data_IF_930526597829
#
_entry.id   IF_930526597829
#
_cell.length_a   1.000
_cell.length_b   1.000
_cell.length_c   1.000
_cell.angle_alpha   90.00
_cell.angle_beta   90.00
_cell.angle_gamma   90.00
#
_symmetry.space_group_name_H-M   'P 1'
#
loop_
_entity.id
_entity.type
_entity.pdbx_description
1 polymer ?
#
# COMPACT_ATOMS: atom_id res chain seq x y z
N UNK A 1 15.03 17.13 23.04
CA UNK A 1 13.61 17.01 22.19
C UNK A 1 13.79 17.48 21.25
N UNK A 2 14.13 18.85 20.61
CA UNK A 2 14.41 19.57 19.18
C UNK A 2 15.31 18.58 18.42
N UNK A 3 16.30 17.85 18.16
CA UNK A 3 16.89 16.89 17.74
C UNK A 3 15.72 15.99 16.82
N UNK A 4 14.95 15.34 17.69
CA UNK A 4 14.14 14.30 17.86
C UNK A 4 13.34 15.09 16.46
N UNK A 5 12.60 16.07 16.46
CA UNK A 5 11.72 16.94 16.22
C UNK A 5 12.24 17.01 14.60
N UNK A 6 13.29 17.63 14.89
CA UNK A 6 14.12 17.97 13.25
C UNK A 6 14.63 16.15 12.68
N UNK A 7 14.73 15.52 13.55
CA UNK A 7 15.11 14.31 12.95
C UNK A 7 13.84 13.63 12.29
N UNK A 8 12.31 14.01 13.11
CA UNK A 8 11.10 13.27 12.59
C UNK A 8 10.42 14.16 11.38
N UNK A 9 11.04 15.99 10.86
CA UNK A 9 10.91 15.76 9.81
C UNK A 9 11.40 15.89 8.53
N UNK A 10 12.78 15.71 9.16
CA UNK A 10 13.67 14.80 7.68
C UNK A 10 13.34 13.61 7.14
N UNK A 11 12.74 12.78 7.98
CA UNK A 11 12.29 11.27 7.74
C UNK A 11 11.27 11.57 7.00
N UNK A 12 9.87 12.43 7.53
CA UNK A 12 8.37 12.57 6.80
C UNK A 12 8.88 13.13 5.49
N UNK A 13 9.78 14.16 5.37
CA UNK A 13 10.19 14.40 4.25
C UNK A 13 11.13 13.62 3.07
N UNK A 14 11.64 12.86 3.54
CA UNK A 14 12.36 12.07 2.90
C UNK A 14 11.58 10.97 2.27
N UNK A 15 10.58 10.22 3.19
CA UNK A 15 9.80 9.15 2.66
C UNK A 15 8.81 9.50 1.63
N UNK A 16 8.39 10.67 1.88
CA UNK A 16 7.13 11.68 0.83
C UNK A 16 7.52 11.39 -0.31
N UNK A 17 9.12 12.00 -0.52
CA UNK A 17 10.15 11.97 -1.85
C UNK A 17 10.38 10.75 -2.15
N UNK A 18 10.72 9.55 -1.63
CA UNK A 18 11.05 8.20 -1.96
C UNK A 18 9.61 7.70 -2.49
N UNK A 19 8.16 7.99 -1.66
CA UNK A 19 7.15 7.36 -2.26
C UNK A 19 6.56 8.30 -3.52
N UNK A 20 6.72 9.33 -3.55
CA UNK A 20 5.87 10.20 -4.67
C UNK A 20 7.38 9.48 -6.22
N UNK A 21 8.52 9.38 -5.78
CA UNK A 21 9.62 8.91 -7.03
C UNK A 21 8.93 7.64 -7.84
N UNK A 22 8.72 6.51 -6.50
CA UNK A 22 8.52 5.26 -6.98
C UNK A 22 6.70 4.97 -7.54
N UNK A 23 6.53 5.79 -7.46
CA UNK A 23 4.57 5.83 -7.54
C UNK A 23 4.49 6.83 -8.51
N UNK A 24 4.93 7.57 -9.02
CA UNK A 24 4.74 8.81 -10.02
C UNK A 24 5.71 8.69 -11.30
N UNK A 25 7.02 8.28 -10.65
CA UNK A 25 8.21 8.36 -11.82
C UNK A 25 8.53 6.96 -12.27
N UNK A 26 8.11 6.28 -11.56
CA UNK A 26 8.96 4.41 -11.43
C UNK A 26 10.09 4.21 -11.23
N UNK A 27 10.90 5.54 -10.40
CA UNK A 27 12.40 5.68 -9.90
C UNK A 27 12.27 5.51 -8.53
N UNK A 28 13.47 4.28 -8.43
CA UNK A 28 13.89 4.18 -7.48
C UNK A 28 14.93 5.16 -6.32
N UNK A 29 14.72 5.79 -5.36
CA UNK A 29 16.14 6.77 -4.87
C UNK A 29 16.20 5.79 -3.69
N UNK A 30 15.78 5.12 -3.04
CA UNK A 30 16.11 4.08 -2.33
C UNK A 30 15.53 2.90 -2.35
N UNK A 31 16.49 1.38 -1.84
CA UNK A 31 15.73 0.52 -1.75
C UNK A 31 14.74 0.19 -0.86
N UNK A 32 13.75 -0.84 -0.84
CA UNK A 32 12.46 -1.04 -0.11
C UNK A 32 12.96 -1.62 1.75
N UNK A 33 14.23 -2.30 1.55
CA UNK A 33 14.89 -2.03 3.15
C UNK A 33 15.28 -1.51 3.71
N UNK A 34 15.70 -0.12 2.96
CA UNK A 34 15.82 1.08 3.13
C UNK A 34 14.75 1.62 3.75
N UNK A 35 13.82 2.17 2.56
CA UNK A 35 12.51 2.77 3.29
C UNK A 35 11.44 1.88 4.08
N UNK A 36 11.57 1.15 4.56
CA UNK A 36 10.99 0.13 5.52
C UNK A 36 11.72 0.39 7.16
N UNK A 37 13.18 0.56 7.01
CA UNK A 37 14.14 0.90 8.26
C UNK A 37 13.35 2.42 8.61
N UNK A 38 13.95 3.11 7.51
CA UNK A 38 13.46 4.72 7.61
C UNK A 38 12.23 4.88 8.58
N UNK A 39 10.56 3.94 7.69
CA UNK A 39 9.50 3.99 8.20
C UNK A 39 9.29 3.41 9.48
N UNK A 40 10.18 2.65 9.61
CA UNK A 40 10.08 1.89 11.42
C UNK A 40 11.02 3.02 12.70
N UNK A 41 11.98 3.15 12.07
CA UNK A 41 12.35 5.30 12.94
C UNK A 41 11.40 5.94 12.71
N UNK A 42 11.01 6.27 11.99
CA UNK A 42 9.52 7.28 12.00
C UNK A 42 8.76 7.11 13.05
N UNK A 43 7.70 5.55 12.86
CA UNK A 43 6.73 5.19 13.72
C UNK A 43 7.76 5.32 15.25
N UNK A 44 8.61 5.05 15.49
CA UNK A 44 9.27 4.78 17.01
C UNK A 44 9.50 6.50 17.27
N UNK A 45 9.74 7.40 16.79
CA UNK A 45 9.82 8.61 16.76
C UNK A 45 8.24 9.36 16.92
N UNK A 46 7.49 9.22 16.39
CA UNK A 46 6.52 9.33 16.48
C UNK A 46 5.74 9.03 17.81
N UNK A 47 6.15 7.80 17.98
CA UNK A 47 5.58 7.65 19.50
C UNK A 47 6.19 7.98 20.35
N UNK A 48 7.92 7.85 20.54
CA UNK A 48 8.32 8.45 21.61
C UNK A 48 8.61 9.82 21.78
N UNK A 49 7.90 11.19 20.96
CA UNK A 49 7.30 11.96 20.86
C UNK A 49 6.36 12.91 20.99
N UNK A 50 5.16 11.66 20.51
CA UNK A 50 3.77 12.09 20.63
C UNK A 50 3.78 12.62 19.59
N UNK A 51 4.55 13.33 18.63
CA UNK A 51 3.97 14.00 17.65
C UNK A 51 4.00 13.43 16.15
N UNK A 52 2.83 13.72 15.71
CA UNK A 52 2.92 13.21 14.02
C UNK A 52 2.17 14.70 13.30
N UNK A 53 3.14 14.35 11.85
CA UNK A 53 2.93 15.72 11.17
C UNK A 53 1.75 15.18 10.37
N UNK A 54 1.02 16.62 10.34
CA UNK A 54 0.29 16.03 8.97
C UNK A 54 0.26 15.33 7.29
N UNK A 55 1.19 15.84 7.07
CA UNK A 55 1.65 15.10 5.78
C UNK A 55 2.70 13.64 6.00
N UNK A 56 2.59 13.01 7.56
CA UNK A 56 3.52 11.94 7.84
C UNK A 56 2.77 10.62 6.95
N UNK A 57 3.94 9.84 6.20
CA UNK A 57 3.16 8.82 5.54
C UNK A 57 2.74 7.56 6.09
N UNK A 58 2.67 7.65 7.97
CA UNK A 58 2.06 6.78 8.59
C UNK A 58 0.55 6.86 9.14
N UNK A 59 0.07 8.40 8.66
CA UNK A 59 -0.91 8.65 8.26
C UNK A 59 -1.96 8.73 7.12
N UNK A 60 -0.96 9.23 5.99
CA UNK A 60 -1.56 9.30 4.80
C UNK A 60 -0.07 8.26 4.18
N UNK A 61 -1.37 7.27 3.28
CA UNK A 61 -0.35 6.59 1.83
C UNK A 61 -1.12 7.96 0.59
N UNK A 62 -0.13 8.37 0.76
CA UNK A 62 -0.86 9.62 -0.22
C UNK A 62 0.33 10.08 -1.13
N UNK A 63 0.36 9.93 -2.32
CA UNK A 63 0.65 11.11 -3.40
C UNK A 63 -0.27 11.09 -4.54
N UNK A 64 -0.45 12.65 -5.39
CA UNK A 64 -1.76 12.37 -5.77
C UNK A 64 -1.33 11.35 -7.18
N UNK A 65 -2.46 10.82 -7.74
CA UNK A 65 -1.92 9.51 -8.95
C UNK A 65 -1.92 10.64 -10.05
N UNK A 66 -0.93 10.44 -10.40
CA UNK A 66 -0.50 12.04 -11.97
C UNK A 66 -0.37 11.02 -12.84
N UNK A 67 -1.71 10.46 -13.47
CA UNK A 67 -1.89 9.95 -14.45
C UNK A 67 -2.96 10.55 -15.77
N UNK A 68 -2.68 9.84 -16.84
CA UNK A 68 -4.09 10.42 -18.05
C UNK A 68 -4.81 9.23 -18.15
N UNK A 69 -4.77 8.06 -17.34
CA UNK A 69 -5.00 6.76 -17.32
C UNK A 69 -6.48 7.43 -16.32
N UNK A 70 -8.24 7.48 -16.74
CA UNK A 70 -9.36 7.37 -15.95
C UNK A 70 -9.00 6.75 -14.63
N UNK A 71 -9.47 8.07 -13.59
CA UNK A 71 -9.28 7.10 -12.23
C UNK A 71 -10.62 6.80 -11.60
N UNK A 72 -10.19 6.45 -10.76
CA UNK A 72 -12.17 5.61 -9.96
C UNK A 72 -11.58 5.29 -8.54
N UNK A 73 -12.49 5.99 -7.64
CA UNK A 73 -12.56 5.85 -6.15
C UNK A 73 -12.81 4.28 -5.59
N UNK A 74 -12.32 3.61 -4.83
CA UNK A 74 -12.42 2.38 -4.25
C UNK A 74 -13.56 2.27 -3.62
N UNK A 75 -14.31 1.31 -3.81
CA UNK A 75 -15.85 1.07 -3.20
C UNK A 75 -15.59 0.76 -1.65
N UNK A 76 -14.35 0.36 -0.94
CA UNK A 76 -13.98 0.07 0.11
C UNK A 76 -11.82 0.28 0.33
N UNK A 77 -11.34 0.82 0.77
CA UNK A 77 -9.95 1.83 1.23
C UNK A 77 -9.33 0.58 0.89
N UNK A 78 -8.32 0.34 -0.17
CA UNK A 78 -7.81 -1.14 -0.34
C UNK A 78 -6.05 -0.82 0.40
N UNK A 79 -5.87 -0.80 1.90
CA UNK A 79 -5.51 -0.92 3.18
C UNK A 79 -4.47 -2.15 3.20
N UNK A 80 -3.03 -1.36 3.88
CA UNK A 80 -2.43 -2.64 3.45
C UNK A 80 -2.96 -3.50 5.50
N UNK A 81 -2.14 -4.80 5.23
CA UNK A 81 -2.49 -5.47 6.61
C UNK A 81 -1.20 -5.27 7.55
N UNK A 82 -1.67 -5.42 8.77
CA UNK A 82 -0.21 -5.28 9.89
C UNK A 82 0.29 -5.98 9.75
N UNK A 83 2.00 -5.48 10.04
CA UNK A 83 3.17 -6.36 9.93
C UNK A 83 3.48 -6.66 11.58
N UNK A 84 4.26 -7.36 11.74
CA UNK A 84 5.32 -8.03 12.87
C UNK A 84 6.18 -8.77 12.34
N UNK A 85 7.60 -8.25 13.04
CA UNK A 85 8.52 -9.35 13.03
C UNK A 85 8.78 -9.68 14.53
N UNK A 86 7.91 -9.63 15.07
CA UNK A 86 7.82 -10.78 16.58
C UNK A 86 6.72 -11.69 16.29
N UNK A 87 7.54 -13.19 16.84
CA UNK A 87 6.42 -14.14 16.74
C UNK A 87 5.69 -14.45 17.96
N UNK A 88 5.61 -13.59 19.18
CA UNK A 88 4.45 -13.81 20.22
C UNK A 88 3.90 -12.81 19.83
N UNK A 89 3.98 -11.42 19.24
CA UNK A 89 2.53 -11.03 18.90
C UNK A 89 1.78 -11.55 17.44
N UNK A 90 2.53 -12.31 16.93
CA UNK A 90 1.74 -12.91 15.82
C UNK A 90 1.06 -14.37 16.60
N UNK A 91 1.89 -15.05 17.47
CA UNK A 91 0.84 -15.93 18.19
C UNK A 91 -0.33 -15.84 18.59
N UNK A 92 -0.05 -14.48 19.87
CA UNK A 92 -1.22 -13.80 20.54
C UNK A 92 -2.35 -13.20 19.82
N UNK A 93 -2.28 -12.93 17.92
CA UNK A 93 -3.02 -12.48 16.91
C UNK A 93 -3.73 -13.69 16.76
N UNK A 94 -2.93 -15.20 16.50
CA UNK A 94 -3.73 -15.80 15.62
C UNK A 94 -4.57 -16.94 16.87
N UNK A 95 -4.24 -16.92 18.20
CA UNK A 95 -4.57 -17.24 19.39
C UNK A 95 -4.96 -19.00 19.17
N UNK A 96 -6.37 -19.45 19.21
CA UNK A 96 -6.75 -20.59 19.13
C UNK A 96 -7.01 -21.03 17.42
N UNK A 97 -7.12 -19.94 16.87
CA UNK A 97 -7.63 -20.06 15.27
C UNK A 97 -6.65 -21.08 14.00
N UNK A 98 -6.98 -21.60 13.19
CA UNK A 98 -6.39 -22.23 12.59
C UNK A 98 -5.79 -20.93 11.40
N UNK A 99 -4.47 -21.32 11.03
CA UNK A 99 -3.58 -20.10 10.41
C UNK A 99 -3.13 -21.13 9.22
N UNK A 100 -3.25 -19.89 8.08
CA UNK A 100 -2.54 -20.45 6.59
C UNK A 100 -1.35 -19.91 7.13
N UNK A 101 -0.14 -19.88 6.63
CA UNK A 101 0.95 -19.40 6.14
C UNK A 101 1.01 -20.02 4.70
N UNK A 102 1.36 -18.57 4.33
CA UNK A 102 1.58 -18.02 2.83
C UNK A 102 2.91 -17.91 2.10
N UNK A 103 3.44 -17.39 1.13
CA UNK A 103 4.35 -15.97 0.81
C UNK A 103 3.57 -14.48 0.60
N UNK A 104 4.03 -13.80 1.12
CA UNK A 104 3.38 -12.72 1.01
C UNK A 104 4.43 -12.06 -0.58
N UNK A 105 3.56 -11.87 -1.48
CA UNK A 105 3.87 -12.02 -3.15
C UNK A 105 4.13 -9.93 -3.02
N UNK A 106 5.27 -9.83 -3.94
CA UNK A 106 5.59 -8.61 -3.92
C UNK A 106 4.90 -8.28 -5.51
N UNK A 107 5.12 -6.61 -5.39
CA UNK A 107 4.08 -6.51 -7.05
C UNK A 107 2.95 -5.53 -6.58
N UNK A 108 2.48 -5.10 -8.00
CA UNK A 108 1.35 -4.20 -7.78
C UNK A 108 0.40 -4.85 -7.63
N UNK A 109 -0.72 -3.69 -6.80
CA UNK A 109 -2.00 -4.67 -6.31
C UNK A 109 -3.06 -4.36 -7.89
N UNK A 110 -4.13 -4.92 -7.84
CA UNK A 110 -4.94 -5.05 -8.37
C UNK A 110 -6.37 -5.42 -8.44
N UNK A 111 -7.15 -4.35 -8.20
CA UNK A 111 -8.72 -4.83 -8.21
C UNK A 111 -9.45 -5.09 -9.28
N UNK A 112 -9.93 -6.54 -9.21
CA UNK A 112 -10.39 -6.92 -10.11
C UNK A 112 -11.79 -7.37 -9.85
N UNK A 113 -13.39 -6.46 -10.45
CA UNK A 113 -14.25 -6.55 -10.28
C UNK A 113 -14.93 -7.74 -11.54
N UNK A 114 -15.76 -8.53 -10.80
CA UNK A 114 -16.55 -9.46 -11.75
C UNK A 114 -18.11 -8.99 -11.30
N UNK A 115 -18.55 -8.89 -12.20
CA UNK A 115 -20.74 -8.87 -12.39
C UNK A 115 -20.66 -10.59 -12.97
N UNK A 116 -21.75 -10.74 -12.72
CA UNK A 116 -22.25 -12.05 -13.18
C UNK A 116 -21.11 -12.94 -13.76
N UNK A 117 -20.29 -13.27 -13.02
CA UNK A 117 -18.98 -13.93 -13.48
C UNK A 117 -17.87 -13.17 -15.12
N UNK A 118 -18.46 -12.10 -15.26
CA UNK A 118 -18.11 -11.89 -16.28
C UNK A 118 -16.63 -10.13 -15.61
N UNK A 119 -15.17 -10.41 -16.21
CA UNK A 119 -14.53 -9.17 -15.65
C UNK A 119 -15.25 -7.87 -16.16
N UNK A 120 -15.26 -7.13 -15.65
CA UNK A 120 -16.32 -5.44 -16.06
C UNK A 120 -15.25 -4.71 -15.83
N UNK A 121 -14.09 -4.83 -14.90
CA UNK A 121 -13.38 -3.51 -14.58
C UNK A 121 -12.40 -4.51 -13.69
N UNK A 122 -11.05 -3.22 -13.49
CA UNK A 122 -10.01 -3.57 -13.22
C UNK A 122 -9.15 -2.20 -12.81
N UNK A 123 -8.95 -1.78 -11.22
CA UNK A 123 -8.55 -0.54 -10.38
C UNK A 123 -6.94 -1.01 -10.07
N UNK A 124 -6.37 0.00 -10.58
CA UNK A 124 -5.14 -0.37 -9.57
C UNK A 124 -5.02 0.04 -7.89
N UNK A 125 -4.46 -0.49 -6.76
CA UNK A 125 -4.78 -0.05 -5.77
C UNK A 125 -4.63 1.79 -5.50
N UNK A 126 -3.76 2.50 -6.25
CA UNK A 126 -3.07 3.73 -6.26
C UNK A 126 -2.53 4.14 -5.11
N UNK A 127 -3.21 5.08 -3.99
CA UNK A 127 -3.16 5.44 -2.80
C UNK A 127 -4.19 4.72 -1.69
N UNK A 128 -4.97 3.85 -2.27
CA UNK A 128 -5.71 2.97 -1.59
C UNK A 128 -7.28 3.31 -1.63
N UNK A 129 -7.24 4.76 -1.92
CA UNK A 129 -8.79 5.21 -2.13
C UNK A 129 -9.06 5.23 -3.18
N UNK A 130 -8.28 5.87 -4.19
CA UNK A 130 -8.06 6.07 -6.04
C UNK A 130 -7.13 5.53 -6.59
N UNK A 131 -7.80 4.82 -7.37
CA UNK A 131 -6.40 3.99 -8.28
C UNK A 131 -6.86 4.33 -9.92
N UNK A 132 -6.02 3.99 -10.59
CA UNK A 132 -6.32 4.10 -12.28
C UNK A 132 -6.92 2.95 -12.92
N UNK A 133 -7.96 3.22 -13.69
CA UNK A 133 -8.77 2.08 -14.58
C UNK A 133 -7.73 1.38 -15.61
N UNK A 134 -7.88 0.13 -15.36
CA UNK A 134 -6.52 -0.33 -16.42
C UNK A 134 -7.42 -1.84 -16.89
N UNK A 135 -8.95 -1.43 -16.70
CA UNK A 135 -9.83 -2.85 -17.67
C UNK A 135 -8.93 -3.09 -18.99
N UNK A 136 -8.58 -2.68 -20.08
CA UNK A 136 -8.10 -2.84 -21.38
C UNK A 136 -7.21 -3.28 -20.93
N UNK A 137 -6.47 -3.23 -20.46
CA UNK A 137 -4.81 -3.72 -19.73
C UNK A 137 -4.71 -4.99 -19.00
N UNK A 138 -5.57 -5.46 -18.29
CA UNK A 138 -6.14 -6.63 -17.63
C UNK A 138 -6.53 -7.59 -18.47
N UNK A 139 -7.00 -7.37 -19.33
CA UNK A 139 -7.67 -8.03 -20.48
C UNK A 139 -6.65 -9.20 -21.26
N UNK A 140 -5.88 -8.47 -21.60
CA UNK A 140 -4.89 -9.11 -22.14
C UNK A 140 -3.68 -10.07 -20.93
N UNK A 141 -4.02 -9.81 -20.07
CA UNK A 141 -3.21 -10.84 -18.71
C UNK A 141 -3.35 -12.14 -18.92
N UNK A 142 -2.59 -13.09 -19.08
CA UNK A 142 -2.48 -14.61 -19.35
C UNK A 142 -3.26 -15.11 -17.90
N UNK A 143 -2.87 -14.72 -16.98
CA UNK A 143 -3.54 -15.18 -15.76
C UNK A 143 -4.88 -15.01 -15.25
N UNK A 144 -5.24 -13.60 -16.30
CA UNK A 144 -6.65 -13.14 -15.44
C UNK A 144 -7.79 -13.77 -16.40
N UNK A 145 -8.72 -14.64 -15.51
CA UNK A 145 -9.79 -15.01 -16.47
C UNK A 145 -10.51 -13.35 -16.87
N UNK A 146 -11.32 -14.18 -17.93
CA UNK A 146 -12.21 -12.73 -18.61
C UNK A 146 -13.70 -12.91 -17.74
N UNK A 147 -13.68 -14.80 -17.84
CA UNK A 147 -15.24 -15.24 -16.61
C UNK A 147 -14.80 -16.00 -15.65
N UNK A 148 -15.22 -15.91 -14.98
CA UNK A 148 -15.60 -17.05 -13.52
C UNK A 148 -16.73 -17.53 -12.94
N UNK A 149 -16.91 -18.90 -13.14
CA UNK A 149 -18.09 -19.36 -12.74
C UNK A 149 -18.70 -18.79 -11.60
N UNK A 150 -18.30 -18.05 -10.79
CA UNK A 150 -19.47 -17.24 -9.98
C UNK A 150 -20.34 -15.98 -10.06
N UNK A 151 -21.88 -16.47 -10.27
CA UNK A 151 -22.88 -15.54 -10.06
C UNK A 151 -23.18 -14.86 -9.26
N UNK A 152 -22.48 -14.10 -8.31
CA UNK A 152 -23.50 -13.36 -7.41
C UNK A 152 -23.21 -11.49 -7.54
#
# INVERSE_FOLDING_TARGET
>A
MEAKKQRLQELVNLLNEAGKAYYQNADEIMSNYEYDALYDELVQLEKETGITLSNSPTIHVGYEVLSELPKEEHEYPMLSLDKTKDVQVLADWLGDQTGVLSWKMDGLTIVLTYDNGELVKAVTRGNGYVGEVITNNARVFKNVPLKIPYQG
#
